data_IF_522479642830
#
_entry.id   IF_522479642830
#
_cell.length_a   1.000
_cell.length_b   1.000
_cell.length_c   1.000
_cell.angle_alpha   90.00
_cell.angle_beta   90.00
_cell.angle_gamma   90.00
#
_symmetry.space_group_name_H-M   'P 1'
#
loop_
_entity.id
_entity.type
_entity.pdbx_description
1 polymer ?
#
# COMPACT_ATOMS: atom_id res chain seq x y z
N UNK A 1 19.24 0.47 -0.84
CA UNK A 1 17.99 -1.10 0.17
C UNK A 1 17.01 -1.20 -0.73
N UNK A 2 15.99 -2.36 -0.32
CA UNK A 2 14.44 -2.30 -1.16
C UNK A 2 13.72 -1.36 -0.81
N UNK A 3 13.56 -0.36 0.12
CA UNK A 3 12.73 0.57 0.67
C UNK A 3 13.51 1.97 0.70
N UNK A 4 12.98 2.87 0.02
CA UNK A 4 13.13 4.32 0.12
C UNK A 4 12.65 5.26 0.59
N UNK A 5 13.71 5.45 1.87
CA UNK A 5 12.34 6.14 2.90
C UNK A 5 12.04 7.22 2.74
N UNK A 6 12.52 8.26 1.84
CA UNK A 6 11.89 9.52 1.28
C UNK A 6 10.44 9.55 0.24
N UNK A 7 10.59 7.98 -0.34
CA UNK A 7 9.44 7.96 -1.26
C UNK A 7 8.27 7.13 -1.05
N UNK A 8 7.78 7.23 0.43
CA UNK A 8 6.63 7.16 0.93
C UNK A 8 5.34 7.98 0.38
N UNK A 9 3.77 7.68 0.28
CA UNK A 9 3.23 8.68 0.47
C UNK A 9 2.30 7.40 1.91
N UNK A 10 1.41 8.27 2.21
CA UNK A 10 -0.10 8.11 3.25
C UNK A 10 0.52 7.16 4.53
N UNK A 11 -0.08 7.31 5.45
CA UNK A 11 -0.27 6.42 6.44
C UNK A 11 -1.21 6.83 7.49
N UNK A 12 -1.30 7.64 8.12
CA UNK A 12 -2.11 8.64 8.10
C UNK A 12 -2.70 9.64 7.83
N UNK A 13 -4.20 9.79 6.72
CA UNK A 13 -4.27 10.81 6.20
C UNK A 13 -5.78 10.30 5.77
N UNK A 14 -6.79 11.25 6.74
CA UNK A 14 -7.61 11.12 6.75
C UNK A 14 -8.42 11.53 5.82
N UNK A 15 -9.10 10.64 4.53
CA UNK A 15 -9.32 11.00 3.60
C UNK A 15 -10.74 9.82 3.23
N UNK A 16 -11.56 10.20 2.28
CA UNK A 16 -12.53 8.83 1.19
C UNK A 16 -11.86 8.53 0.10
N UNK A 17 -11.44 7.46 0.13
CA UNK A 17 -11.41 7.12 -1.92
C UNK A 17 -11.75 7.47 -2.47
N UNK A 18 -10.79 7.55 -3.13
CA UNK A 18 -11.37 8.60 -4.57
C UNK A 18 -12.95 7.95 -5.50
N UNK A 19 -13.85 8.74 -5.79
CA UNK A 19 -14.94 8.31 -6.22
C UNK A 19 -15.50 7.62 -5.51
N UNK A 20 -15.70 7.54 -3.79
CA UNK A 20 -16.62 7.00 -3.42
C UNK A 20 -16.72 7.85 -1.39
N UNK A 21 -17.87 7.74 -0.93
CA UNK A 21 -17.90 7.97 0.37
C UNK A 21 -17.62 7.34 1.08
N UNK A 22 -16.41 6.19 1.21
CA UNK A 22 -16.23 5.36 2.06
C UNK A 22 -14.91 5.92 2.35
N UNK A 23 -14.42 5.63 3.82
CA UNK A 23 -13.30 6.24 4.52
C UNK A 23 -12.01 4.66 3.56
N UNK A 24 -10.98 5.97 3.82
CA UNK A 24 -10.01 4.98 3.43
C UNK A 24 -9.43 4.14 4.46
N UNK A 25 -8.42 2.73 4.15
CA UNK A 25 -7.68 2.83 5.76
C UNK A 25 -6.57 3.18 6.00
N UNK A 26 -6.22 4.36 5.06
CA UNK A 26 -5.30 5.37 5.48
C UNK A 26 -5.96 6.63 6.41
N UNK A 27 -7.14 6.69 6.66
CA UNK A 27 -7.75 7.88 7.37
C UNK A 27 -8.01 6.83 8.58
N UNK A 28 -7.49 5.36 8.72
CA UNK A 28 -7.25 4.63 10.11
C UNK A 28 -6.10 4.63 10.73
N UNK A 29 -4.81 4.87 9.79
CA UNK A 29 -3.86 4.31 9.86
C UNK A 29 -3.30 2.61 9.46
N UNK A 30 -3.90 2.39 8.81
CA UNK A 30 -4.27 0.89 8.42
C UNK A 30 -3.53 0.82 7.11
N UNK A 31 -2.87 1.75 6.23
CA UNK A 31 -2.18 1.47 5.11
C UNK A 31 -1.31 2.36 4.97
N UNK A 32 -0.64 2.36 4.02
CA UNK A 32 0.58 2.86 4.05
C UNK A 32 1.47 2.67 2.21
N UNK A 33 1.70 4.05 1.51
CA UNK A 33 2.15 3.26 0.33
C UNK A 33 3.70 3.66 0.43
N UNK A 34 4.63 2.73 -0.22
CA UNK A 34 6.16 2.83 -0.36
C UNK A 34 6.78 2.82 -1.85
N UNK A 35 7.78 3.47 -1.66
CA UNK A 35 8.65 3.34 -3.21
C UNK A 35 7.63 4.19 -4.24
N UNK A 36 7.00 5.48 -3.80
CA UNK A 36 5.90 5.71 -4.98
C UNK A 36 6.13 5.98 -6.27
N UNK A 37 6.99 6.36 -6.16
CA UNK A 37 7.58 6.64 -7.73
C UNK A 37 7.54 5.92 -8.83
N UNK A 38 8.28 4.71 -8.07
CA UNK A 38 8.25 3.29 -9.29
C UNK A 38 7.08 2.16 -9.22
N UNK A 39 6.07 2.58 -8.36
CA UNK A 39 5.23 2.12 -7.70
C UNK A 39 3.36 2.72 -7.81
N UNK A 40 3.94 3.59 -8.88
CA UNK A 40 2.49 3.93 -9.42
C UNK A 40 0.95 3.46 -9.47
N UNK A 41 -0.21 3.35 -9.21
CA UNK A 41 -0.95 2.65 -9.25
C UNK A 41 -1.46 2.70 -10.75
N UNK A 42 -2.11 1.58 -11.16
CA UNK A 42 -2.40 0.65 -12.78
C UNK A 42 -0.92 0.27 -13.47
N UNK A 43 -0.17 0.36 -12.18
CA UNK A 43 1.34 -0.25 -13.22
C UNK A 43 1.54 -1.83 -12.53
N UNK A 44 2.38 -2.37 -13.61
CA UNK A 44 2.89 -4.03 -12.67
C UNK A 44 3.64 -3.31 -11.11
N UNK A 45 4.70 -1.93 -11.48
CA UNK A 45 5.30 -1.59 -10.08
C UNK A 45 6.34 -2.24 -9.79
N UNK A 46 7.11 -2.03 -9.31
CA UNK A 46 8.94 -2.44 -8.97
C UNK A 46 9.08 -3.02 -7.75
N UNK A 47 7.60 -2.86 -6.39
CA UNK A 47 8.14 -3.36 -5.18
C UNK A 47 8.53 -4.37 -5.34
N UNK A 48 9.66 -4.62 -4.39
CA UNK A 48 10.13 -5.93 -4.04
C UNK A 48 9.51 -7.04 -3.38
N UNK A 49 9.64 -8.12 -4.16
CA UNK A 49 8.72 -9.52 -3.82
C UNK A 49 9.52 -9.99 -1.82
N UNK A 50 10.69 -9.29 -1.48
CA UNK A 50 11.13 -10.02 -0.23
C UNK A 50 10.17 -9.33 0.59
N UNK A 51 10.04 -7.83 0.22
CA UNK A 51 9.42 -6.82 0.89
C UNK A 51 7.78 -7.10 1.12
N UNK A 52 7.24 -7.65 0.09
CA UNK A 52 6.10 -7.96 -0.15
C UNK A 52 5.78 -9.36 0.75
N UNK A 53 6.67 -10.31 0.91
CA UNK A 53 6.49 -11.72 2.04
C UNK A 53 6.82 -10.79 3.10
N UNK A 54 7.39 -10.19 3.53
CA UNK A 54 7.74 -9.55 4.93
C UNK A 54 6.07 -8.98 5.37
N UNK A 55 5.29 -8.24 4.80
CA UNK A 55 4.19 -7.72 4.84
C UNK A 55 2.70 -8.84 5.05
N UNK A 56 2.95 -9.59 4.03
CA UNK A 56 1.85 -10.72 3.85
C UNK A 56 2.11 -11.08 5.28
N UNK A 57 3.46 -11.66 5.57
CA UNK A 57 3.65 -12.39 6.91
C UNK A 57 3.13 -11.89 8.03
N UNK A 58 3.24 -10.62 8.27
CA UNK A 58 2.13 -9.58 8.93
C UNK A 58 0.59 -9.38 9.04
N UNK A 59 -0.02 -10.05 8.13
CA UNK A 59 -1.31 -10.16 7.99
C UNK A 59 -1.82 -8.45 6.70
N UNK A 60 -0.86 -8.16 6.32
CA UNK A 60 -0.96 -7.09 5.23
C UNK A 60 -1.71 -7.33 3.76
N UNK A 61 -2.45 -7.23 3.10
CA UNK A 61 -2.72 -7.45 2.13
C UNK A 61 -1.66 -6.57 1.04
N UNK A 62 -1.50 -6.60 0.09
CA UNK A 62 -1.04 -6.02 -0.89
C UNK A 62 -0.97 -5.51 -2.39
N UNK A 63 -1.71 -3.91 -2.66
CA UNK A 63 -2.79 -3.85 -3.65
C UNK A 63 -1.94 -4.04 -5.36
N UNK A 64 -1.10 -4.54 -5.43
CA UNK A 64 -0.74 -5.50 -6.55
C UNK A 64 -1.60 -6.26 -7.37
N UNK A 65 -2.22 -7.09 -5.88
CA UNK A 65 -2.83 -7.91 -6.07
C UNK A 65 -4.20 -8.32 -6.83
N UNK A 66 -4.96 -6.70 -6.53
CA UNK A 66 -5.92 -6.52 -6.75
C UNK A 66 -6.34 -6.31 -8.54
N UNK A 67 -7.44 -6.26 -9.32
CA UNK A 67 -7.80 -6.31 -10.48
C UNK A 67 -7.62 -4.21 -11.01
N UNK A 68 -7.94 -4.08 -10.41
CA UNK A 68 -6.65 -2.53 -10.63
C UNK A 68 -5.62 -2.15 -9.58
N UNK A 69 -4.99 -2.52 -9.91
CA UNK A 69 -3.20 -2.82 -9.73
C UNK A 69 -3.32 -1.33 -8.60
N UNK A 70 -2.36 -1.60 -7.40
CA UNK A 70 -1.76 -0.33 -6.71
C UNK A 70 -0.47 -0.63 -6.05
N UNK A 71 0.62 -0.56 -6.44
CA UNK A 71 2.13 -1.30 -5.85
C UNK A 71 2.66 -0.67 -4.87
N UNK A 72 2.12 0.14 -4.48
CA UNK A 72 2.41 1.05 -3.98
C UNK A 72 1.70 0.95 -2.52
N UNK A 73 0.93 0.51 -2.89
CA UNK A 73 0.07 1.01 -1.51
C UNK A 73 -0.09 -0.75 -0.51
N UNK A 74 -0.19 -0.94 1.15
CA UNK A 74 0.25 -2.10 1.63
C UNK A 74 -1.37 -1.83 2.70
N UNK A 75 -1.89 -2.58 2.80
CA UNK A 75 -3.00 -2.15 3.85
C UNK A 75 -3.18 -3.33 4.95
N UNK A 76 -3.62 -3.18 6.51
CA UNK A 76 -3.78 -4.37 7.31
C UNK A 76 -5.09 -5.02 6.85
N UNK A 77 -4.84 -6.66 6.51
CA UNK A 77 -6.08 -7.51 6.00
C UNK A 77 -6.41 -8.13 7.21
N UNK A 78 -5.17 -8.90 8.15
CA UNK A 78 -5.73 -9.25 9.43
C UNK A 78 -4.87 -9.02 10.38
N UNK A 79 -4.70 -9.46 12.19
CA UNK A 79 -4.13 -9.21 13.31
C UNK A 79 -3.71 -10.67 13.39
N UNK A 80 -2.36 -10.99 13.12
CA UNK A 80 -1.59 -12.04 13.41
C UNK A 80 -1.14 -12.70 14.80
#
# INVERSE_FOLDING_TARGET
GEIHPDEYAGCYYPRYIAGTRRLSNHAFGLALDLNVPGNQRGTVGQMSRAVVAVFKRWGFAWGADWGYTDPMHFELERVV
#
